data_IF_594115706662
#
_entry.id   IF_594115706662
#
_cell.length_a   1.000
_cell.length_b   1.000
_cell.length_c   1.000
_cell.angle_alpha   90.00
_cell.angle_beta   90.00
_cell.angle_gamma   90.00
#
_symmetry.space_group_name_H-M   'P 1'
#
loop_
_entity.id
_entity.type
_entity.pdbx_description
1 polymer ?
#
# COMPACT_ATOMS: atom_id res chain seq x y z
N UNK A 1 2.04 -9.32 13.05
CA UNK A 1 2.05 -7.99 12.08
C UNK A 1 1.03 -7.91 10.58
N UNK A 2 0.16 -6.84 10.69
CA UNK A 2 -1.20 -7.74 10.26
C UNK A 2 -0.99 -6.41 8.89
N UNK A 3 -0.74 -7.48 7.92
CA UNK A 3 -0.85 -6.32 5.82
C UNK A 3 0.32 -6.80 5.11
N UNK A 4 0.28 -7.39 4.19
CA UNK A 4 1.22 -7.61 3.13
C UNK A 4 1.49 -6.33 2.50
N UNK A 5 2.36 -5.84 2.53
CA UNK A 5 3.16 -4.46 2.10
C UNK A 5 3.35 -4.85 1.06
N UNK A 6 3.45 -6.15 0.15
CA UNK A 6 3.88 -6.06 -0.82
C UNK A 6 2.23 -7.21 -1.39
N UNK A 7 2.28 -7.24 -2.66
CA UNK A 7 1.34 -7.84 -3.45
C UNK A 7 1.21 -8.00 -5.07
N UNK A 8 1.56 -9.56 -5.63
CA UNK A 8 1.85 -9.77 -7.06
C UNK A 8 0.09 -9.87 -7.21
N UNK A 9 -0.07 -9.07 -8.34
CA UNK A 9 -1.45 -8.93 -9.53
C UNK A 9 -1.44 -10.60 -9.89
N UNK A 10 -2.70 -10.96 -9.14
CA UNK A 10 -3.82 -12.08 -9.01
C UNK A 10 -3.65 -12.66 -8.41
N UNK A 11 -2.34 -12.84 -7.04
CA UNK A 11 -2.50 -13.30 -6.02
C UNK A 11 -3.60 -12.77 -4.94
N UNK A 12 -3.96 -12.96 -3.87
CA UNK A 12 -5.09 -12.71 -2.83
C UNK A 12 -3.73 -12.40 -1.68
N UNK A 13 -4.13 -11.44 -1.28
CA UNK A 13 -3.19 -10.99 -0.15
C UNK A 13 -3.73 -9.88 0.80
N UNK A 14 -3.76 -10.52 2.30
CA UNK A 14 -4.53 -9.48 3.44
C UNK A 14 -3.70 -8.28 3.80
N UNK A 15 -4.93 -6.94 4.38
CA UNK A 15 -4.72 -5.81 4.95
C UNK A 15 -5.22 -5.78 6.09
N UNK A 16 -4.98 -4.65 7.10
CA UNK A 16 -5.52 -4.71 8.41
C UNK A 16 -5.96 -2.78 8.09
N UNK A 17 -6.66 -2.49 8.63
CA UNK A 17 -7.05 -1.23 9.13
C UNK A 17 -5.59 -0.30 9.01
N UNK A 18 -5.33 1.09 7.84
CA UNK A 18 -4.51 1.88 8.26
C UNK A 18 -2.88 1.15 7.33
N UNK A 19 -3.11 0.03 7.02
CA UNK A 19 -2.45 -0.71 6.04
C UNK A 19 -2.52 -0.18 4.88
N UNK A 20 -0.96 -0.64 3.96
CA UNK A 20 -1.62 -0.40 2.17
C UNK A 20 -0.76 -0.86 1.62
N UNK A 21 -1.16 -1.87 0.85
CA UNK A 21 -0.69 -2.95 -0.12
C UNK A 21 0.27 -1.95 -1.45
N UNK A 22 1.17 -2.54 -2.06
CA UNK A 22 1.76 -2.34 -2.78
C UNK A 22 1.80 -3.17 -4.06
N UNK A 23 1.08 -2.75 -5.27
CA UNK A 23 1.15 -3.68 -6.23
C UNK A 23 2.03 -3.32 -7.81
N UNK A 24 2.74 -4.79 -7.99
CA UNK A 24 3.40 -4.39 -9.12
C UNK A 24 4.10 -3.23 -9.28
N UNK A 25 5.28 -2.86 -8.47
CA UNK A 25 6.14 -2.46 -8.55
C UNK A 25 5.61 -1.03 -7.97
N UNK A 26 4.66 -0.91 -6.99
CA UNK A 26 4.41 0.69 -6.86
C UNK A 26 3.42 1.68 -8.32
N UNK A 27 2.65 0.74 -9.09
CA UNK A 27 1.77 0.97 -10.13
C UNK A 27 0.59 1.11 -9.55
N UNK A 28 -0.26 0.78 -8.19
CA UNK A 28 -0.91 0.50 -7.70
C UNK A 28 -0.98 0.51 -6.03
N UNK A 29 -1.27 1.40 -5.21
CA UNK A 29 -1.37 1.31 -3.79
C UNK A 29 -2.80 1.11 -3.27
N UNK A 30 -2.84 -0.04 -2.64
CA UNK A 30 -4.82 0.08 -2.17
C UNK A 30 -4.28 0.09 -0.79
N UNK A 31 -4.67 1.06 -0.11
CA UNK A 31 -4.87 1.29 1.44
C UNK A 31 -6.30 0.63 1.74
N UNK A 32 -6.65 0.05 3.27
CA UNK A 32 -7.41 -0.10 3.39
C UNK A 32 -7.96 1.25 4.68
N UNK A 33 -8.81 1.84 4.66
CA UNK A 33 -8.95 3.03 5.59
C UNK A 33 -9.60 2.41 6.67
N UNK A 34 -11.37 2.37 6.50
CA UNK A 34 -11.70 1.62 8.20
C UNK A 34 -12.74 0.29 7.65
N UNK A 35 -13.09 0.47 8.47
CA UNK A 35 -14.19 -0.51 8.72
C UNK A 35 -15.75 0.54 8.74
N UNK A 36 -16.63 0.25 7.82
CA UNK A 36 -17.67 1.67 7.76
C UNK A 36 -18.69 1.22 9.14
N UNK A 37 -19.36 -0.46 8.40
CA UNK A 37 -20.12 -1.07 9.24
C UNK A 37 -19.90 -2.47 9.21
N UNK A 38 -20.05 -3.28 10.39
CA UNK A 38 -20.53 -4.66 10.06
C UNK A 38 -21.92 -4.87 11.42
N UNK A 39 -22.92 -5.49 10.13
CA UNK A 39 -23.80 -5.98 10.97
C UNK A 39 -23.92 -7.40 10.24
N UNK A 40 -22.86 -7.95 10.24
CA UNK A 40 -23.29 -9.43 10.22
C UNK A 40 -23.46 -10.05 11.45
N UNK A 41 -24.25 -11.19 11.39
CA UNK A 41 -24.82 -12.08 12.42
C UNK A 41 -24.20 -12.35 13.52
N UNK A 42 -23.63 -11.82 14.68
CA UNK A 42 -22.87 -13.04 15.65
C UNK A 42 -22.93 -14.48 15.63
N UNK A 43 -22.09 -15.07 15.59
CA UNK A 43 -22.23 -16.81 16.16
C UNK A 43 -22.97 -16.71 17.45
N UNK A 44 -23.10 -16.16 18.45
CA UNK A 44 -24.34 -16.39 19.31
C UNK A 44 -25.39 -15.58 19.40
N UNK A 45 -25.73 -15.25 18.17
CA UNK A 45 -27.27 -14.89 18.29
C UNK A 45 -28.09 -15.37 17.33
N UNK A 46 -29.14 -15.44 16.63
CA UNK A 46 -30.31 -16.00 16.41
C UNK A 46 -30.75 -14.48 15.26
N UNK A 47 -30.25 -14.15 13.93
CA UNK A 47 -30.83 -12.88 13.32
C UNK A 47 -31.66 -13.83 12.49
N UNK A 48 -32.91 -13.00 12.11
CA UNK A 48 -33.90 -13.08 11.56
C UNK A 48 -33.39 -12.76 9.81
N UNK A 49 -32.46 -12.05 9.46
CA UNK A 49 -31.84 -11.67 8.13
C UNK A 49 -30.44 -11.41 8.99
N UNK A 50 -29.57 -11.89 7.54
CA UNK A 50 -28.34 -11.77 7.56
C UNK A 50 -27.91 -10.43 7.59
N UNK A 51 -27.19 -9.45 8.27
CA UNK A 51 -26.19 -7.89 8.00
C UNK A 51 -25.13 -8.35 7.04
N UNK A 52 -24.48 -7.54 6.90
CA UNK A 52 -23.21 -7.58 5.71
C UNK A 52 -21.70 -6.50 6.79
N UNK A 53 -20.77 -6.66 5.87
CA UNK A 53 -19.90 -6.04 6.07
C UNK A 53 -19.21 -4.98 4.95
N UNK A 54 -18.74 -3.98 5.20
CA UNK A 54 -18.46 -2.71 4.03
C UNK A 54 -17.48 -2.19 4.88
N UNK A 55 -16.04 -1.74 4.05
CA UNK A 55 -15.13 -1.27 4.32
C UNK A 55 -14.84 -0.31 3.30
N UNK A 56 -14.04 0.95 3.96
CA UNK A 56 -13.56 2.17 2.93
C UNK A 56 -11.87 1.69 2.33
N UNK A 57 -12.00 1.50 1.60
CA UNK A 57 -10.64 1.20 0.94
C UNK A 57 -10.12 2.98 -0.16
N UNK A 58 -9.11 3.36 -0.20
CA UNK A 58 -8.45 4.07 -0.77
C UNK A 58 -7.51 3.54 -2.42
N UNK A 59 -8.01 3.64 -3.24
CA UNK A 59 -6.80 3.23 -4.45
C UNK A 59 -6.44 4.46 -5.53
N UNK A 60 -4.92 4.26 -5.24
CA UNK A 60 -3.96 5.39 -6.04
C UNK A 60 -3.30 4.30 -7.41
N UNK A 61 -2.93 4.91 -8.76
CA UNK A 61 -2.71 4.45 -9.30
C UNK A 61 -1.55 6.12 -10.10
N UNK A 62 -0.49 5.75 -10.56
CA UNK A 62 0.05 6.49 -11.16
C UNK A 62 -0.24 7.78 -11.87
N UNK A 63 -0.17 9.12 -11.34
CA UNK A 63 -0.25 10.21 -11.92
C UNK A 63 -1.90 10.86 -11.95
N UNK A 64 -2.82 9.66 -11.36
CA UNK A 64 -4.17 10.28 -10.89
C UNK A 64 -4.59 10.34 -9.58
N UNK A 65 -5.80 11.02 -8.79
CA UNK A 65 -6.09 11.77 -7.64
C UNK A 65 -6.33 10.16 -6.90
N UNK A 66 -6.43 9.88 -5.55
CA UNK A 66 -6.55 8.45 -4.86
C UNK A 66 -8.19 8.87 -4.82
N UNK A 67 -9.02 7.41 -5.27
CA UNK A 67 -10.21 7.62 -5.38
C UNK A 67 -10.37 6.65 -4.03
N UNK A 68 -11.65 6.96 -3.00
CA UNK A 68 -12.19 6.30 -1.94
C UNK A 68 -13.09 5.46 -2.57
N UNK A 69 -13.51 4.07 -2.16
CA UNK A 69 -14.53 3.10 -2.45
C UNK A 69 -14.87 2.59 -1.64
N UNK A 70 -16.14 1.96 -1.42
CA UNK A 70 -16.80 1.19 -0.60
C UNK A 70 -16.91 -0.28 -1.47
N UNK A 71 -16.10 -1.14 -0.29
CA UNK A 71 -16.59 -2.54 -0.74
C UNK A 71 -17.00 -2.96 0.65
N UNK A 72 -17.71 -4.58 0.18
CA UNK A 72 -18.57 -4.75 1.22
C UNK A 72 -19.75 -6.29 0.69
N UNK A 73 -20.00 -6.93 1.47
CA UNK A 73 -21.22 -7.53 1.62
C UNK A 73 -21.13 -9.05 2.34
N UNK A 74 -22.16 -9.55 2.24
CA UNK A 74 -23.03 -10.72 3.68
C UNK A 74 -21.55 -12.14 3.07
N UNK A 75 -21.09 -12.17 4.14
CA UNK A 75 -19.87 -13.48 4.57
C UNK A 75 -20.48 -14.80 5.01
N UNK A 76 -19.69 -16.04 4.72
CA UNK A 76 -19.97 -17.09 5.45
C UNK A 76 -19.05 -17.04 6.87
N UNK A 77 -19.38 -17.91 7.91
CA UNK A 77 -18.47 -17.54 9.28
C UNK A 77 -16.81 -17.51 9.11
N UNK A 78 -16.30 -18.08 8.07
CA UNK A 78 -15.07 -17.95 7.80
C UNK A 78 -14.58 -16.17 7.50
N UNK A 79 -15.62 -15.65 7.11
CA UNK A 79 -15.64 -14.30 6.95
C UNK A 79 -15.20 -13.82 5.41
N UNK A 80 -15.47 -14.75 4.57
CA UNK A 80 -15.45 -15.34 3.14
C UNK A 80 -16.60 -14.26 2.29
N UNK A 81 -16.48 -13.69 1.51
CA UNK A 81 -17.51 -13.08 1.14
C UNK A 81 -18.53 -13.81 0.22
N UNK A 82 -19.79 -14.02 0.19
CA UNK A 82 -20.64 -14.93 -0.20
C UNK A 82 -20.81 -14.63 -1.75
N UNK A 83 -20.59 -13.61 -2.33
CA UNK A 83 -20.44 -12.71 -3.32
C UNK A 83 -19.23 -11.89 -3.29
N UNK A 84 -18.08 -11.84 -3.88
CA UNK A 84 -17.03 -11.23 -4.19
C UNK A 84 -17.45 -9.88 -4.60
N UNK A 85 -17.02 -9.03 -4.44
CA UNK A 85 -17.12 -7.57 -5.08
C UNK A 85 -15.68 -6.85 -5.60
N UNK A 86 -16.12 -5.96 -6.64
CA UNK A 86 -14.67 -5.82 -7.27
C UNK A 86 -15.06 -4.59 -7.57
N UNK A 87 -13.99 -3.83 -7.72
CA UNK A 87 -14.42 -2.22 -8.47
C UNK A 87 -12.99 -2.27 -9.01
N UNK A 88 -13.14 -1.08 -10.42
CA UNK A 88 -12.50 -1.06 -11.28
C UNK A 88 -11.28 0.61 -10.91
N UNK A 89 -10.38 0.59 -10.68
CA UNK A 89 -9.60 1.58 -10.73
C UNK A 89 -8.40 1.82 -11.77
N UNK A 90 -8.79 2.56 -12.93
CA UNK A 90 -8.17 2.31 -13.68
C UNK A 90 -7.96 0.92 -14.89
N UNK A 91 -7.13 0.52 -14.82
CA UNK A 91 -6.54 -0.82 -15.03
C UNK A 91 -6.52 -2.17 -14.11
N UNK A 92 -6.87 -1.70 -13.27
CA UNK A 92 -6.97 -2.61 -11.76
C UNK A 92 -8.02 -3.15 -11.71
N UNK A 93 -8.46 -4.00 -11.67
CA UNK A 93 -9.53 -4.75 -11.26
C UNK A 93 -9.23 -5.27 -9.36
N UNK A 94 -9.74 -4.54 -8.50
CA UNK A 94 -9.78 -4.86 -7.32
C UNK A 94 -11.01 -5.75 -6.82
N UNK A 95 -10.83 -6.91 -5.87
CA UNK A 95 -11.49 -7.41 -5.59
C UNK A 95 -11.21 -7.88 -4.18
N UNK A 96 -12.69 -7.74 -3.22
CA UNK A 96 -12.50 -8.05 -1.92
C UNK A 96 -12.79 -9.40 -2.02
N UNK A 97 -12.23 -10.38 -1.25
CA UNK A 97 -12.31 -12.24 -1.19
C UNK A 97 -13.12 -12.27 0.13
N UNK A 98 -12.50 -11.63 1.55
CA UNK A 98 -12.41 -11.97 2.83
C UNK A 98 -12.17 -10.73 3.86
N UNK A 99 -13.56 -10.78 4.70
CA UNK A 99 -12.80 -9.80 5.97
C UNK A 99 -13.39 -10.51 7.33
N UNK A 100 -11.99 -10.92 7.88
CA UNK A 100 -12.19 -11.11 8.99
C UNK A 100 -11.96 -10.62 10.26
N UNK A 101 -11.97 -10.98 11.63
CA UNK A 101 -12.96 -11.78 11.85
C UNK A 101 -14.36 -11.85 11.36
N UNK A 102 -15.12 -13.05 10.92
CA UNK A 102 -16.46 -13.10 11.37
C UNK A 102 -17.04 -12.55 13.19
N UNK A 103 -18.02 -11.95 13.40
CA UNK A 103 -17.87 -11.40 14.76
C UNK A 103 -18.73 -12.69 15.69
N UNK A 104 -17.61 -13.01 16.10
CA UNK A 104 -18.31 -13.92 17.40
C UNK A 104 -19.39 -13.43 18.51
N UNK A 105 -19.25 -11.80 18.64
CA UNK A 105 -20.31 -11.56 19.73
C UNK A 105 -20.47 -10.10 18.97
N UNK A 106 -21.18 -9.29 19.70
CA UNK A 106 -21.77 -7.94 18.86
C UNK A 106 -20.52 -6.94 19.05
N UNK A 107 -19.48 -7.21 19.52
CA UNK A 107 -18.16 -5.91 19.34
C UNK A 107 -17.31 -6.42 18.77
N UNK A 108 -16.42 -6.54 17.59
CA UNK A 108 -15.28 -7.11 17.86
C UNK A 108 -14.48 -5.82 17.35
N UNK A 109 -12.84 -5.71 17.89
CA UNK A 109 -12.33 -4.36 18.76
C UNK A 109 -11.56 -4.02 16.77
N UNK A 110 -11.74 -2.76 16.33
CA UNK A 110 -11.70 -2.48 15.10
C UNK A 110 -10.35 -2.77 14.57
N UNK A 111 -9.37 -2.49 15.17
CA UNK A 111 -8.02 -3.04 14.91
C UNK A 111 -7.41 -4.64 14.26
N UNK A 112 -8.60 -5.50 14.93
CA UNK A 112 -8.95 -7.19 15.03
C UNK A 112 -9.29 -7.75 13.34
N UNK A 113 -9.70 -6.24 12.59
CA UNK A 113 -9.88 -6.60 11.15
C UNK A 113 -8.70 -7.26 10.14
N UNK A 114 -9.11 -7.83 9.43
CA UNK A 114 -8.02 -8.01 8.15
C UNK A 114 -9.28 -8.47 7.16
N UNK A 115 -8.87 -7.42 5.77
CA UNK A 115 -9.37 -8.07 4.60
C UNK A 115 -8.63 -8.31 3.75
N UNK A 116 -8.82 -9.68 3.10
CA UNK A 116 -8.53 -10.22 1.81
C UNK A 116 -9.02 -9.56 0.67
N UNK A 117 -7.95 -9.44 -0.43
CA UNK A 117 -8.05 -8.53 -1.72
C UNK A 117 -7.08 -9.42 -2.56
N UNK A 118 -7.70 -9.51 -4.15
CA UNK A 118 -7.03 -9.93 -5.26
C UNK A 118 -6.73 -8.43 -6.10
N UNK A 119 -5.94 -8.67 -6.65
CA UNK A 119 -6.02 -7.20 -7.53
C UNK A 119 -5.48 -8.45 -8.99
N UNK A 120 -6.02 -7.53 -9.89
CA UNK A 120 -6.36 -8.57 -11.58
C UNK A 120 -5.76 -6.82 -12.03
N UNK A 121 -4.42 -7.26 -13.00
CA UNK A 121 -3.92 -6.30 -13.93
C UNK A 121 -3.92 -6.89 -15.08
N UNK A 122 -4.20 -6.11 -16.20
CA UNK A 122 -4.11 -5.94 -17.61
C UNK A 122 -2.95 -7.01 -17.96
N UNK A 123 -2.95 -7.65 -18.84
CA UNK A 123 -1.88 -8.59 -19.55
C UNK A 123 -0.96 -7.85 -19.70
N UNK A 124 0.33 -7.55 -19.30
CA UNK A 124 1.44 -6.62 -19.84
C UNK A 124 1.71 -5.50 -18.52
N UNK A 125 0.71 -5.44 -17.97
CA UNK A 125 1.63 -4.41 -16.43
C UNK A 125 1.83 -5.91 -15.54
N UNK A 126 1.87 -6.98 -15.75
CA UNK A 126 2.46 -7.93 -14.91
C UNK A 126 4.36 -7.49 -15.06
N UNK A 127 5.25 -7.36 -14.19
CA UNK A 127 6.41 -7.97 -14.53
C UNK A 127 6.53 -9.26 -15.00
N UNK A 128 7.26 -9.91 -15.75
CA UNK A 128 7.36 -10.73 -16.22
C UNK A 128 8.65 -10.89 -14.93
N UNK A 129 8.33 -12.06 -14.10
CA UNK A 129 9.44 -12.72 -13.45
C UNK A 129 11.01 -12.25 -14.05
N UNK A 130 11.95 -11.36 -13.62
CA UNK A 130 13.36 -11.52 -14.56
C UNK A 130 13.92 -12.85 -14.58
N UNK A 131 14.67 -13.58 -15.14
CA UNK A 131 15.49 -14.59 -14.81
C UNK A 131 16.32 -14.12 -14.32
N UNK A 132 17.02 -14.33 -13.11
CA UNK A 132 17.53 -14.42 -12.50
C UNK A 132 18.07 -12.99 -10.95
N UNK A 133 17.34 -13.84 -9.57
CA UNK A 133 18.09 -13.18 -8.75
C UNK A 133 19.44 -13.77 -9.15
N UNK A 134 20.30 -12.70 -9.36
CA UNK A 134 21.91 -12.75 -9.64
C UNK A 134 22.43 -11.93 -8.77
N UNK A 135 23.46 -12.60 -7.48
CA UNK A 135 24.13 -12.48 -6.70
C UNK A 135 23.87 -10.99 -6.18
N UNK A 136 23.25 -11.35 -4.69
CA UNK A 136 23.29 -9.94 -4.03
C UNK A 136 24.19 -9.43 -4.07
N UNK A 137 24.34 -8.16 -4.42
CA UNK A 137 25.43 -7.32 -4.71
C UNK A 137 25.83 -6.94 -3.56
N UNK A 138 27.28 -7.06 -3.51
CA UNK A 138 27.73 -6.28 -2.10
C UNK A 138 26.78 -5.03 -1.45
N UNK A 139 27.17 -4.93 -0.01
CA UNK A 139 26.24 -3.78 0.47
C UNK A 139 27.32 -2.40 0.23
N UNK A 140 26.25 -1.43 -0.75
CA UNK A 140 26.81 -0.49 -0.76
C UNK A 140 27.63 0.56 0.27
N UNK A 141 29.08 1.22 0.93
CA UNK A 141 29.28 1.05 2.55
C UNK A 141 29.10 2.64 2.43
N UNK A 142 28.15 3.74 1.57
CA UNK A 142 27.81 4.64 1.34
C UNK A 142 26.88 4.98 2.57
N UNK A 143 26.75 6.36 2.70
CA UNK A 143 26.02 6.63 4.11
C UNK A 143 24.93 7.94 3.22
N UNK A 144 23.98 7.84 2.86
CA UNK A 144 22.97 8.69 1.94
C UNK A 144 21.82 8.54 2.89
N UNK A 145 20.79 9.92 2.40
CA UNK A 145 19.55 9.82 3.07
C UNK A 145 18.59 8.69 1.94
N UNK A 146 17.58 8.46 2.92
CA UNK A 146 16.03 8.11 2.15
C UNK A 146 15.22 9.29 0.94
N UNK A 147 15.39 9.04 0.43
CA UNK A 147 14.01 9.42 -0.51
C UNK A 147 12.82 9.23 0.05
N UNK A 148 12.18 10.29 1.02
CA UNK A 148 10.65 10.06 1.22
C UNK A 148 9.80 11.08 0.34
N UNK A 149 8.76 10.61 -0.12
CA UNK A 149 7.40 11.41 -1.34
C UNK A 149 6.17 11.59 -0.22
N UNK A 150 5.56 12.19 -0.68
CA UNK A 150 4.36 12.91 -0.19
C UNK A 150 3.60 13.01 -1.51
N UNK A 151 3.04 12.04 -2.24
CA UNK A 151 1.86 12.44 -3.02
C UNK A 151 1.02 13.01 -3.11
N UNK A 152 0.20 13.43 -1.99
CA UNK A 152 -0.81 13.64 -1.36
C UNK A 152 -0.28 15.45 -1.41
N UNK A 153 1.04 15.89 -0.81
CA UNK A 153 1.10 17.02 -0.92
C UNK A 153 1.10 17.89 -2.52
N UNK A 154 1.36 16.62 -3.42
CA UNK A 154 1.72 17.18 -4.75
C UNK A 154 -0.16 17.18 -5.29
N UNK A 155 -0.86 16.06 -4.75
CA UNK A 155 -2.55 16.37 -5.12
C UNK A 155 -3.02 18.14 -4.42
N UNK A 156 -2.74 18.09 -3.43
CA UNK A 156 -2.76 19.57 -2.55
C UNK A 156 -2.63 20.45 -3.58
N UNK A 157 -1.40 21.00 -3.75
CA UNK A 157 -0.81 21.89 -4.49
C UNK A 157 -1.17 21.91 -5.92
N UNK A 158 -1.56 20.95 -6.82
CA UNK A 158 -2.55 21.08 -8.03
C UNK A 158 -3.71 21.00 -8.14
N UNK A 159 -4.58 21.10 -6.61
CA UNK A 159 -5.76 21.43 -6.12
C UNK A 159 -6.13 22.64 -6.22
N UNK A 160 -4.81 23.70 -6.12
CA UNK A 160 -4.80 25.36 -5.62
C UNK A 160 -4.79 25.33 -4.33
N UNK A 161 -3.91 24.48 -3.43
CA UNK A 161 -3.72 24.51 -2.42
C UNK A 161 -2.67 24.88 -1.92
N UNK A 162 -2.00 25.54 -0.52
CA UNK A 162 -0.67 25.76 -0.09
C UNK A 162 0.14 25.35 -0.87
N UNK A 163 1.39 25.55 -1.20
CA UNK A 163 2.63 24.72 -1.32
C UNK A 163 3.18 24.08 -0.40
N UNK A 164 3.31 23.01 -0.46
CA UNK A 164 3.95 22.27 0.87
C UNK A 164 5.12 21.18 0.03
N UNK A 165 5.92 21.08 1.31
CA UNK A 165 7.20 19.81 0.85
C UNK A 165 6.63 18.82 0.17
N UNK A 166 6.99 18.01 -1.32
CA UNK A 166 6.30 16.76 -1.40
C UNK A 166 7.25 15.73 -1.91
N UNK A 167 8.80 16.17 -1.26
CA UNK A 167 9.87 15.68 -1.15
C UNK A 167 10.47 15.76 0.21
N UNK A 168 11.13 14.75 0.97
CA UNK A 168 11.86 14.89 2.14
C UNK A 168 12.91 13.64 2.12
N UNK A 169 14.07 13.91 2.67
CA UNK A 169 15.37 13.55 3.21
C UNK A 169 15.37 13.04 4.66
N UNK A 170 15.35 11.89 4.71
CA UNK A 170 15.86 11.45 6.01
C UNK A 170 17.46 11.85 6.23
N UNK A 171 17.44 11.94 7.75
CA UNK A 171 18.97 11.75 7.69
C UNK A 171 19.68 10.80 7.25
N UNK A 172 21.20 10.44 6.94
CA UNK A 172 21.84 9.58 6.38
C UNK A 172 21.84 8.29 6.76
N UNK A 173 22.11 7.45 6.18
CA UNK A 173 21.87 6.17 6.63
C UNK A 173 22.44 4.84 5.82
N UNK A 174 23.03 3.71 6.34
CA UNK A 174 23.93 2.64 5.31
C UNK A 174 22.56 1.93 4.57
N UNK A 175 23.00 1.40 3.61
CA UNK A 175 22.05 0.83 2.76
C UNK A 175 21.19 -0.21 3.80
N UNK A 176 21.64 -0.73 3.87
CA UNK A 176 21.40 -1.95 5.16
C UNK A 176 20.35 -1.89 6.53
N UNK A 177 20.28 -0.23 6.78
CA UNK A 177 19.56 0.35 7.76
C UNK A 177 17.68 0.39 7.77
N UNK A 178 17.10 -0.51 6.54
CA UNK A 178 15.67 -0.27 6.18
C UNK A 178 16.17 -2.04 5.58
N UNK A 179 15.89 -3.14 5.98
CA UNK A 179 16.02 -4.41 5.61
C UNK A 179 14.96 -5.02 4.64
N UNK A 180 13.48 -4.28 4.66
CA UNK A 180 12.66 -4.47 3.96
C UNK A 180 12.07 -2.99 3.88
N UNK A 181 10.52 -3.16 2.89
CA UNK A 181 9.95 -1.88 2.98
C UNK A 181 9.41 -1.58 4.17
N UNK A 182 8.70 -2.35 4.76
CA UNK A 182 8.34 -1.94 5.95
C UNK A 182 8.92 -0.60 6.77
N UNK A 183 10.71 -1.42 6.85
CA UNK A 183 11.64 -0.60 7.75
C UNK A 183 11.57 1.02 7.04
N UNK A 184 11.79 0.63 5.49
CA UNK A 184 11.95 2.25 4.92
C UNK A 184 10.72 2.47 4.90
N UNK A 185 9.77 2.53 4.76
CA UNK A 185 8.14 2.87 4.65
C UNK A 185 8.38 3.52 6.53
N UNK A 186 8.20 2.64 7.71
CA UNK A 186 8.69 3.16 8.97
C UNK A 186 9.21 4.44 9.24
N UNK A 187 10.53 4.15 8.58
CA UNK A 187 11.22 5.21 8.26
C UNK A 187 11.15 6.87 8.05
N UNK A 188 10.46 6.75 6.78
CA UNK A 188 9.58 7.94 6.44
C UNK A 188 8.39 8.76 7.08
N UNK A 189 7.98 7.54 7.49
CA UNK A 189 6.69 7.84 8.09
C UNK A 189 6.70 8.48 9.67
N UNK A 190 7.30 7.81 10.38
CA UNK A 190 7.66 8.49 11.25
C UNK A 190 9.02 9.27 11.44
N UNK A 191 9.55 10.13 10.62
CA UNK A 191 10.46 11.16 10.15
C UNK A 191 9.45 11.90 10.22
N UNK A 192 8.52 11.87 9.08
CA UNK A 192 7.92 12.95 8.81
C UNK A 192 6.36 12.75 8.16
N UNK A 193 5.66 11.98 9.02
CA UNK A 193 4.18 11.77 9.52
C UNK A 193 3.58 10.26 8.30
N UNK A 194 2.49 9.83 8.38
CA UNK A 194 1.65 8.94 7.85
C UNK A 194 1.51 9.03 6.74
N UNK A 195 1.80 10.21 5.82
CA UNK A 195 1.35 10.04 4.59
C UNK A 195 2.76 10.04 3.93
N UNK A 196 4.01 10.04 4.27
CA UNK A 196 4.84 9.59 3.51
C UNK A 196 6.03 8.59 3.42
N UNK A 197 5.77 8.27 2.49
CA UNK A 197 6.59 7.26 1.46
C UNK A 197 8.08 6.94 1.46
N UNK A 198 8.75 5.98 1.24
CA UNK A 198 10.23 6.02 0.71
C UNK A 198 10.26 5.73 -0.98
N UNK A 199 10.72 6.38 -1.91
CA UNK A 199 10.43 6.28 -2.61
C UNK A 199 11.38 5.72 -4.03
N UNK A 200 10.62 5.58 -4.76
CA UNK A 200 10.93 4.18 -5.80
C UNK A 200 11.95 4.73 -7.27
N UNK A 201 11.92 3.83 -8.23
CA UNK A 201 12.95 4.27 -9.01
C UNK A 201 12.07 4.70 -9.75
N UNK A 202 10.75 4.43 -10.03
CA UNK A 202 9.69 4.66 -11.00
C UNK A 202 9.01 5.93 -10.77
N UNK A 203 8.98 6.33 -9.32
CA UNK A 203 8.84 7.30 -8.39
C UNK A 203 10.04 8.48 -8.92
N UNK A 204 10.76 8.75 -8.88
CA UNK A 204 12.05 9.15 -8.75
C UNK A 204 11.84 10.32 -10.12
N UNK A 205 11.61 9.78 -11.37
CA UNK A 205 11.19 10.53 -12.75
C UNK A 205 10.20 11.26 -12.44
N UNK A 206 9.16 11.36 -11.78
CA UNK A 206 8.12 11.78 -11.19
C UNK A 206 8.31 13.35 -10.27
N UNK A 207 9.57 13.70 -9.73
CA UNK A 207 10.20 14.35 -8.86
C UNK A 207 11.42 14.57 -9.33
N UNK A 208 12.05 14.09 -9.97
CA UNK A 208 13.38 14.33 -10.11
C UNK A 208 13.66 16.21 -10.00
N UNK A 209 12.58 17.12 -10.71
CA UNK A 209 12.97 18.60 -10.73
C UNK A 209 12.75 19.26 -9.10
N UNK A 210 12.58 18.45 -8.51
CA UNK A 210 12.38 18.60 -6.76
C UNK A 210 13.43 18.08 -6.07
N UNK A 211 14.64 17.39 -6.95
CA UNK A 211 15.61 16.43 -6.12
C UNK A 211 16.87 17.71 -5.96
N UNK A 212 17.01 17.70 -5.07
CA UNK A 212 18.72 18.77 -4.74
C UNK A 212 19.73 18.28 -5.49
N UNK A 213 20.27 19.37 -6.60
CA UNK A 213 20.80 19.05 -7.50
C UNK A 213 22.32 17.66 -7.40
N UNK A 214 22.33 17.18 -7.57
CA UNK A 214 23.63 16.39 -7.26
C UNK A 214 24.11 15.24 -5.64
N UNK A 215 22.54 15.63 -5.37
CA UNK A 215 22.59 14.98 -3.90
C UNK A 215 22.87 13.35 -4.42
N UNK A 216 23.39 12.18 -4.30
CA UNK A 216 23.33 11.03 -4.07
C UNK A 216 22.15 10.75 -2.85
N UNK A 217 21.28 10.22 -3.22
CA UNK A 217 19.93 9.61 -2.50
C UNK A 217 19.90 7.72 -2.94
N UNK A 218 19.18 7.40 -1.17
CA UNK A 218 19.05 5.93 -0.87
C UNK A 218 17.18 5.96 -1.67
N UNK A 219 16.60 4.94 -2.56
CA UNK A 219 15.72 4.57 -3.17
C UNK A 219 15.62 3.59 -3.15
N UNK A 220 14.35 2.95 -2.50
CA UNK A 220 13.64 1.69 -2.03
C UNK A 220 13.23 0.90 -3.79
N UNK A 221 14.38 0.30 -3.97
CA UNK A 221 13.97 -0.82 -5.03
C UNK A 221 13.06 -2.17 -4.71
N UNK A 222 11.69 -2.25 -5.40
CA UNK A 222 11.12 -3.21 -4.76
C UNK A 222 11.98 -4.53 -5.52
N UNK A 223 12.06 -4.83 -6.50
CA UNK A 223 12.93 -5.44 -7.68
C UNK A 223 14.08 -5.97 -6.56
N UNK A 224 15.21 -5.07 -5.83
CA UNK A 224 16.25 -5.61 -5.36
C UNK A 224 15.93 -5.99 -4.28
N UNK A 225 14.06 -5.58 -3.53
CA UNK A 225 14.10 -5.76 -2.17
C UNK A 225 15.39 -5.51 -0.97
N UNK A 226 15.43 -3.89 -1.58
CA UNK A 226 16.33 -2.98 -0.17
C UNK A 226 16.59 -1.75 -1.07
N UNK A 227 17.21 -0.92 -0.20
CA UNK A 227 17.74 0.39 -0.83
C UNK A 227 18.74 0.73 -2.06
N UNK A 228 18.37 0.99 -3.24
CA UNK A 228 19.58 1.40 -4.19
C UNK A 228 19.90 3.05 -4.09
N UNK A 229 21.10 2.98 -4.67
CA UNK A 229 21.80 4.21 -4.84
C UNK A 229 21.07 5.05 -6.37
N UNK A 230 20.68 6.17 -5.75
CA UNK A 230 20.54 7.15 -7.00
C UNK A 230 21.72 8.13 -6.91
N UNK A 231 21.66 8.59 -7.94
CA UNK A 231 22.67 10.01 -8.25
C UNK A 231 21.99 10.05 -9.30
N UNK A 232 21.37 11.80 -9.36
CA UNK A 232 21.15 12.24 -10.52
C UNK A 232 21.91 13.26 -10.98
#
# INVERSE_FOLDING_TARGET
RNGSEFAEPGEPFTLGPGYTAVIGQDILRLHFDEVLEDSRCPLDVECVQAGQVQIAVTAASGGQRSTSYVLGGQTDQSGALVEPVAITHELFTVTLLAVEPYPAQSSVPVEGYLATFVVDAPAGLVPTPFPGATATPAPDTAVLPVLCTNDFAVLRMNAGGESEPAILLTEPLPQDAATDYGAAHALCNKTFGPEWVPAGPSTVESFVTYLPAGQPVWLWDGMAGRLVQYAP
#
